data_IF_306063277677
#
_entry.id   IF_306063277677
#
_cell.length_a   1.000
_cell.length_b   1.000
_cell.length_c   1.000
_cell.angle_alpha   90.00
_cell.angle_beta   90.00
_cell.angle_gamma   90.00
#
_symmetry.space_group_name_H-M   'P 1'
#
loop_
_entity.id
_entity.type
_entity.pdbx_description
1 polymer ?
#
# COMPACT_ATOMS: atom_id res chain seq x y z
N UNK A 1 36.64 -15.65 -35.94
CA UNK A 1 36.79 -13.99 -35.72
C UNK A 1 35.23 -13.59 -34.82
N UNK A 2 35.85 -13.76 -33.52
CA UNK A 2 34.96 -13.79 -32.05
C UNK A 2 34.57 -12.01 -32.30
N UNK A 3 33.26 -12.09 -32.76
CA UNK A 3 32.61 -10.24 -32.41
C UNK A 3 32.39 -10.43 -30.81
N UNK A 4 33.15 -10.72 -29.62
CA UNK A 4 32.94 -10.00 -28.47
C UNK A 4 31.94 -8.38 -28.54
N UNK A 5 30.73 -9.13 -27.95
CA UNK A 5 29.75 -7.93 -27.85
C UNK A 5 30.09 -7.57 -26.37
N UNK A 6 30.25 -5.90 -26.49
CA UNK A 6 30.42 -5.29 -25.57
C UNK A 6 29.10 -5.56 -24.01
N UNK A 7 29.18 -5.96 -22.86
CA UNK A 7 28.78 -5.84 -21.72
C UNK A 7 28.38 -4.54 -21.53
N UNK A 8 27.12 -3.63 -21.81
CA UNK A 8 26.58 -2.72 -21.46
C UNK A 8 25.42 -2.86 -20.18
N UNK A 9 26.01 -3.30 -19.43
CA UNK A 9 25.06 -3.37 -17.79
C UNK A 9 24.98 -1.73 -17.80
N UNK A 10 23.64 -1.67 -18.34
CA UNK A 10 23.26 0.12 -17.97
C UNK A 10 22.33 -0.45 -17.04
N UNK A 11 23.11 0.18 -15.75
CA UNK A 11 22.19 -0.21 -14.65
C UNK A 11 21.56 1.71 -14.32
N UNK A 12 20.47 1.34 -14.61
CA UNK A 12 19.51 2.34 -14.34
C UNK A 12 19.31 2.73 -13.13
N UNK A 13 20.01 3.27 -12.24
CA UNK A 13 19.79 4.25 -11.22
C UNK A 13 19.08 4.73 -11.45
N UNK A 14 17.50 4.62 -11.18
CA UNK A 14 16.24 5.43 -11.08
C UNK A 14 15.92 4.99 -9.86
N UNK A 15 16.62 6.20 -9.12
CA UNK A 15 16.37 6.80 -7.71
C UNK A 15 15.49 7.56 -7.41
N UNK A 16 14.12 7.35 -7.92
CA UNK A 16 12.73 7.76 -7.82
C UNK A 16 12.50 7.17 -6.66
N UNK A 17 12.36 7.94 -5.51
CA UNK A 17 11.31 7.73 -3.93
C UNK A 17 9.88 7.04 -4.92
N UNK A 18 10.73 5.65 -4.48
CA UNK A 18 9.34 4.53 -4.93
C UNK A 18 7.89 4.58 -3.77
N UNK A 19 7.16 5.61 -4.46
CA UNK A 19 5.81 6.26 -3.98
C UNK A 19 5.37 4.61 -3.80
N UNK A 20 5.25 4.18 -2.73
CA UNK A 20 4.15 3.06 -2.18
C UNK A 20 3.17 3.09 -2.53
N UNK A 21 2.83 2.09 -3.60
CA UNK A 21 1.35 2.20 -4.16
C UNK A 21 0.59 2.01 -2.64
N UNK A 22 -0.75 2.49 -2.28
CA UNK A 22 -1.65 1.81 -1.49
C UNK A 22 -1.69 0.41 -1.72
N UNK A 23 -2.05 -0.21 -0.66
CA UNK A 23 -2.24 -1.81 -1.15
C UNK A 23 -3.99 -1.81 -0.87
N UNK A 24 -4.75 -1.21 -0.43
CA UNK A 24 -6.01 -0.90 -0.05
C UNK A 24 -6.30 0.38 0.49
N UNK A 25 -7.82 0.36 0.64
CA UNK A 25 -8.24 1.45 1.19
C UNK A 25 -8.95 1.16 2.65
N UNK A 26 -9.13 2.12 3.63
CA UNK A 26 -9.94 1.90 4.57
C UNK A 26 -11.09 1.35 4.27
N UNK A 27 -11.91 0.35 4.43
CA UNK A 27 -13.65 0.14 4.84
C UNK A 27 -14.57 1.14 5.03
N UNK A 28 -14.00 1.69 6.02
CA UNK A 28 -14.99 2.71 6.55
C UNK A 28 -14.88 3.45 5.83
N UNK A 29 -16.22 4.38 4.99
CA UNK A 29 -16.70 5.65 4.10
C UNK A 29 -15.98 7.20 5.22
N UNK A 30 -16.31 7.74 6.50
CA UNK A 30 -15.96 8.44 7.52
C UNK A 30 -14.21 8.51 7.13
N UNK A 31 -13.47 7.22 7.19
CA UNK A 31 -12.18 6.97 7.40
C UNK A 31 -11.71 6.89 6.10
N UNK A 32 -12.13 6.79 4.68
CA UNK A 32 -11.57 6.43 3.52
C UNK A 32 -9.71 7.39 3.26
N UNK A 33 -9.16 6.12 3.73
CA UNK A 33 -7.55 6.69 3.84
C UNK A 33 -6.90 5.67 3.21
N UNK A 34 -5.70 5.63 2.30
CA UNK A 34 -5.11 4.58 1.76
C UNK A 34 -4.18 3.97 3.00
N UNK A 35 -3.82 2.51 2.60
CA UNK A 35 -3.10 1.99 2.99
C UNK A 35 -2.11 1.35 2.79
N UNK A 36 -1.31 2.04 3.61
CA UNK A 36 0.15 1.28 2.44
C UNK A 36 0.81 0.34 3.56
N UNK A 37 1.66 0.01 2.37
CA UNK A 37 2.51 -1.37 2.65
C UNK A 37 3.43 -1.02 3.85
N UNK A 38 3.25 -1.64 5.00
CA UNK A 38 3.75 -1.80 6.15
C UNK A 38 3.24 -0.81 7.29
N UNK A 39 2.01 -0.85 6.94
CA UNK A 39 1.29 0.04 8.02
C UNK A 39 0.54 -1.13 9.39
N UNK A 40 0.47 -0.54 10.39
CA UNK A 40 -0.81 -1.57 11.01
C UNK A 40 -2.01 -1.44 10.72
N UNK A 41 -2.86 -2.87 10.42
CA UNK A 41 -4.05 -2.67 9.79
C UNK A 41 -4.82 -3.62 10.78
N UNK A 42 -6.23 -2.65 10.97
CA UNK A 42 -7.17 -3.85 11.83
C UNK A 42 -7.88 -4.57 10.86
N UNK A 43 -8.65 -5.24 11.74
CA UNK A 43 -9.48 -6.06 10.55
C UNK A 43 -10.63 -6.88 11.70
N UNK A 44 -11.92 -6.96 10.72
CA UNK A 44 -13.12 -7.04 10.89
C UNK A 44 -13.68 -7.88 9.91
N UNK A 45 -13.82 -9.42 10.06
CA UNK A 45 -14.23 -10.63 8.50
C UNK A 45 -13.23 -10.25 8.06
N UNK A 46 -13.79 -9.77 6.66
CA UNK A 46 -13.37 -9.05 5.56
C UNK A 46 -12.96 -7.67 5.21
N UNK A 47 -12.99 -6.81 6.02
CA UNK A 47 -12.87 -5.54 6.15
C UNK A 47 -11.53 -4.59 7.27
N UNK A 48 -11.42 -4.17 5.84
CA UNK A 48 -9.66 -3.80 6.45
C UNK A 48 -9.81 -2.10 6.81
N UNK A 49 -9.34 -1.78 8.33
CA UNK A 49 -9.37 -0.90 8.61
C UNK A 49 -8.25 0.52 8.67
N UNK A 50 -7.55 1.48 8.46
CA UNK A 50 -6.58 1.94 8.60
C UNK A 50 -6.11 2.43 10.27
N UNK A 51 -7.04 2.72 11.24
CA UNK A 51 -6.99 3.01 12.47
C UNK A 51 -8.11 2.08 13.24
N UNK A 52 -7.76 2.26 15.00
CA UNK A 52 -8.60 1.55 15.46
C UNK A 52 -10.24 2.57 15.42
N UNK A 53 -10.01 3.66 15.69
CA UNK A 53 -11.26 4.59 15.73
C UNK A 53 -12.33 4.21 14.50
N UNK A 54 -11.84 4.57 13.35
CA UNK A 54 -12.41 3.90 12.48
C UNK A 54 -13.19 2.10 12.22
N UNK A 55 -12.54 1.29 12.75
CA UNK A 55 -13.15 0.33 12.92
C UNK A 55 -14.19 -0.07 14.08
N UNK A 56 -13.76 0.94 15.56
CA UNK A 56 -14.99 1.41 16.54
C UNK A 56 -16.41 1.82 15.74
N UNK A 57 -15.74 3.01 14.91
CA UNK A 57 -17.14 3.61 14.39
C UNK A 57 -17.86 2.61 13.72
N UNK A 58 -17.12 2.00 12.40
CA UNK A 58 -18.24 0.86 12.01
C UNK A 58 -18.86 -0.21 12.56
N UNK A 59 -18.37 -0.30 13.80
CA UNK A 59 -18.88 -1.05 14.76
C UNK A 59 -20.28 -0.65 15.48
N UNK A 60 -20.60 0.39 15.79
CA UNK A 60 -21.45 1.49 16.70
C UNK A 60 -22.05 2.33 15.93
N UNK A 61 -21.29 2.67 14.76
CA UNK A 61 -22.71 3.52 13.39
C UNK A 61 -23.64 2.59 13.37
N UNK A 62 -24.62 2.32 14.11
CA UNK A 62 -25.72 0.97 13.04
C UNK A 62 -26.88 2.21 12.76
N UNK A 63 -26.72 2.42 11.82
CA UNK A 63 -28.27 3.02 10.81
C UNK A 63 -29.54 2.40 11.33
#
# INVERSE_FOLDING_TARGET
MDLEHPSITRTMKTGYPVKKLPVTVCANESCEAPIYPGQHVWHKGSDRYCNLKCMHESMYETK
#
